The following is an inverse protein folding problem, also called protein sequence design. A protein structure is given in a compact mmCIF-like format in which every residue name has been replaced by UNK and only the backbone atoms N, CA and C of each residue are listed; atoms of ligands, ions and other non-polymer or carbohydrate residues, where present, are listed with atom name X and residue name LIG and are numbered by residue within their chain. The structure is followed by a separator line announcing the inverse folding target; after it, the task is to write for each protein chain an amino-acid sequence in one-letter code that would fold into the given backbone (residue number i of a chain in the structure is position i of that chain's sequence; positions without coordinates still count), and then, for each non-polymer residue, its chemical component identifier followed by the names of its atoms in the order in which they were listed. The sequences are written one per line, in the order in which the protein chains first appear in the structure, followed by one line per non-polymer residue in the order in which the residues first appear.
data_IF_906913716223
#
_entry.id   IF_906913716223
#
_cell.length_a   1.000
_cell.length_b   1.000
_cell.length_c   1.000
_cell.angle_alpha   90.00
_cell.angle_beta   90.00
_cell.angle_gamma   90.00
#
_symmetry.space_group_name_H-M   'P 1'
#
loop_
_entity.id
_entity.type
_entity.pdbx_description
1 polymer ?
#
# COMPACT_ATOMS: atom_id res chain seq x y z
N UNK A 1 17.60 -20.63 20.96
CA UNK A 1 17.69 -20.26 19.84
C UNK A 1 18.42 -19.07 19.21
N UNK A 2 19.56 -18.58 18.94
CA UNK A 2 20.02 -17.54 18.85
C UNK A 2 19.34 -16.70 17.65
N UNK A 3 18.65 -16.08 17.76
CA UNK A 3 18.06 -14.70 16.88
C UNK A 3 19.42 -13.98 16.71
N UNK A 4 20.00 -14.44 15.50
CA UNK A 4 20.81 -13.33 14.22
C UNK A 4 19.68 -12.43 14.01
N UNK A 5 20.65 -11.09 14.84
CA UNK A 5 19.52 -9.93 14.59
C UNK A 5 20.59 -8.88 13.37
N UNK A 6 19.83 -8.96 12.13
CA UNK A 6 20.30 -8.59 11.22
C UNK A 6 20.89 -6.87 11.66
N UNK A 7 21.37 -6.67 11.39
CA UNK A 7 22.17 -5.24 11.36
C UNK A 7 22.22 -4.40 10.21
N UNK A 8 21.65 -3.00 10.49
CA UNK A 8 21.86 -2.42 8.56
C UNK A 8 23.45 -2.40 8.20
N UNK A 9 23.39 -2.44 7.02
CA UNK A 9 24.29 -2.40 6.34
C UNK A 9 25.43 -0.76 6.21
N UNK A 10 26.42 -0.52 6.25
CA UNK A 10 26.59 0.76 5.24
C UNK A 10 26.69 0.69 3.48
N UNK A 11 25.61 1.12 2.79
CA UNK A 11 25.93 1.16 1.25
C UNK A 11 26.83 2.01 0.55
N UNK A 12 27.30 1.76 -0.14
CA UNK A 12 28.65 2.78 -1.45
C UNK A 12 27.53 3.04 -2.10
N UNK A 13 26.37 2.61 -2.54
CA UNK A 13 25.20 3.14 -3.81
C UNK A 13 23.91 2.79 -3.28
N UNK A 14 22.72 3.47 -3.94
CA UNK A 14 21.57 3.18 -4.12
C UNK A 14 21.44 1.66 -4.64
N UNK A 15 21.87 1.21 -5.58
CA UNK A 15 21.64 0.05 -6.33
C UNK A 15 22.42 -1.07 -5.21
N UNK A 16 23.07 -1.28 -4.72
CA UNK A 16 23.55 -1.97 -3.42
C UNK A 16 22.52 -1.90 -2.73
N UNK A 17 21.92 -0.73 -1.86
CA UNK A 17 21.00 -0.77 -0.92
C UNK A 17 19.51 -1.51 -1.74
N UNK A 18 19.21 -1.16 -3.34
CA UNK A 18 17.80 -1.80 -3.55
C UNK A 18 17.85 -3.46 -3.31
N UNK A 19 19.23 -3.56 -3.94
CA UNK A 19 19.54 -5.64 -3.79
C UNK A 19 19.40 -5.58 -2.28
N UNK A 20 20.05 -5.14 -1.52
CA UNK A 20 19.90 -5.74 -0.14
C UNK A 20 18.54 -5.50 0.46
N UNK A 21 17.49 -4.59 0.13
CA UNK A 21 16.18 -4.60 0.25
C UNK A 21 14.98 -5.70 -0.29
N UNK A 22 16.11 -6.45 -1.61
CA UNK A 22 15.46 -7.17 -2.19
C UNK A 22 16.15 -8.55 -1.25
N UNK A 23 17.12 -8.31 -0.46
CA UNK A 23 17.32 -9.65 -0.54
C UNK A 23 16.66 -10.34 0.83
N UNK A 24 17.49 -11.70 1.22
CA UNK A 24 16.69 -12.26 2.66
C UNK A 24 16.71 -11.66 3.88
N UNK A 25 18.20 -10.27 3.71
CA UNK A 25 18.20 -10.48 4.83
C UNK A 25 17.57 -8.55 5.04
N UNK A 26 17.51 -7.98 3.93
CA UNK A 26 16.16 -7.00 3.98
C UNK A 26 15.21 -7.30 5.00
N UNK A 27 14.64 -8.92 4.04
CA UNK A 27 13.12 -9.07 4.63
C UNK A 27 13.51 -9.27 6.12
N UNK A 28 14.38 -10.30 6.50
CA UNK A 28 14.77 -10.16 7.88
C UNK A 28 14.44 -9.59 8.94
N UNK A 29 15.61 -8.20 8.36
CA UNK A 29 15.20 -6.63 9.01
C UNK A 29 14.37 -6.29 9.56
N UNK A 30 13.39 -5.95 8.34
CA UNK A 30 11.50 -5.92 8.65
C UNK A 30 11.11 -6.41 9.42
N UNK A 31 10.87 -7.47 9.56
CA UNK A 31 10.61 -8.09 10.51
C UNK A 31 11.18 -8.22 12.16
N UNK A 32 12.87 -8.20 11.79
CA UNK A 32 12.68 -7.89 13.22
C UNK A 32 12.14 -6.14 13.75
N UNK A 33 12.76 -5.70 12.93
CA UNK A 33 11.86 -4.12 13.29
C UNK A 33 10.15 -3.80 13.77
N UNK A 34 9.54 -4.49 12.75
CA UNK A 34 7.77 -4.51 12.78
C UNK A 34 7.83 -5.54 14.50
N UNK A 35 8.59 -5.93 14.78
CA UNK A 35 8.79 -7.03 16.19
C UNK A 35 9.11 -6.08 17.32
N UNK A 36 10.00 -5.73 17.15
CA UNK A 36 10.54 -4.57 17.91
C UNK A 36 9.82 -3.43 18.11
N UNK A 37 8.79 -2.75 17.35
CA UNK A 37 7.97 -1.73 17.32
C UNK A 37 6.27 -2.36 17.82
N UNK A 38 6.43 -3.61 17.91
CA UNK A 38 4.81 -3.86 18.49
C UNK A 38 5.42 -3.90 19.89
N UNK A 39 6.52 -4.98 20.39
CA UNK A 39 6.68 -4.97 21.89
C UNK A 39 7.28 -3.76 22.75
N UNK A 40 7.19 -2.60 21.69
CA UNK A 40 7.18 -0.87 22.60
C UNK A 40 6.22 -0.83 22.30
N UNK A 41 4.93 -1.34 22.20
CA UNK A 41 3.43 -0.81 22.06
C UNK A 41 3.12 0.19 20.89
N UNK A 42 4.40 0.77 20.04
CA UNK A 42 4.27 1.47 18.97
C UNK A 42 3.64 0.69 17.40
N UNK A 43 2.40 0.46 17.53
CA UNK A 43 1.93 0.24 15.70
C UNK A 43 2.27 1.35 15.25
N UNK A 44 3.33 1.05 14.46
CA UNK A 44 3.23 1.25 12.64
C UNK A 44 2.33 1.03 12.15
N UNK A 45 1.44 1.30 12.49
CA UNK A 45 0.40 0.88 11.21
C UNK A 45 1.03 1.91 10.18
N UNK A 46 0.92 1.52 8.79
CA UNK A 46 1.02 2.08 7.37
C UNK A 46 -0.71 3.51 7.69
N UNK A 47 -0.51 4.30 6.51
CA UNK A 47 -1.34 5.51 6.80
C UNK A 47 -2.58 5.39 7.57
N UNK A 48 -3.07 6.07 8.70
CA UNK A 48 -4.18 6.12 8.91
C UNK A 48 -5.95 6.13 8.18
N UNK A 49 -5.37 6.61 6.92
CA UNK A 49 -6.11 6.94 6.13
C UNK A 49 -6.26 5.52 5.45
N UNK A 50 -5.41 4.52 5.07
CA UNK A 50 -5.43 3.54 4.19
C UNK A 50 -5.69 2.50 5.46
N UNK A 51 -5.49 2.62 6.45
CA UNK A 51 -6.47 1.74 8.23
C UNK A 51 -7.85 1.80 8.21
N UNK A 52 -8.13 2.93 8.07
CA UNK A 52 -9.83 3.56 8.04
C UNK A 52 -10.50 3.18 6.69
N UNK A 53 -9.43 3.26 5.69
CA UNK A 53 -10.49 2.86 4.16
C UNK A 53 -10.45 1.63 4.18
N UNK A 54 -9.91 0.26 5.18
CA UNK A 54 -9.66 -1.18 4.86
C UNK A 54 -10.91 -1.88 6.20
N UNK A 55 -11.00 -0.51 6.92
CA UNK A 55 -12.59 -1.58 8.39
C UNK A 55 -13.67 -0.81 7.85
N UNK A 56 -14.09 -0.29 6.42
CA UNK A 56 -15.49 -0.33 6.12
C UNK A 56 -16.00 -1.62 5.92
N UNK A 57 -16.89 -2.09 5.62
CA UNK A 57 -17.67 -3.14 4.99
C UNK A 57 -17.76 -2.52 4.04
N UNK A 58 -17.23 -3.59 2.98
CA UNK A 58 -17.42 -3.04 1.57
C UNK A 58 -18.31 -4.01 1.11
N UNK A 59 -19.53 -3.64 0.51
CA UNK A 59 -20.75 -4.18 -0.32
C UNK A 59 -19.79 -5.30 -1.63
N UNK A 60 -19.82 -6.41 -1.97
CA UNK A 60 -19.09 -6.72 -3.24
C UNK A 60 -20.66 -6.49 -4.28
N UNK A 61 -20.19 -6.02 -5.41
CA UNK A 61 -20.95 -5.59 -6.43
C UNK A 61 -20.44 -5.81 -7.81
N UNK A 62 -21.13 -6.81 -8.64
CA UNK A 62 -21.13 -6.25 -10.18
C UNK A 62 -21.45 -5.29 -10.92
N UNK A 63 -20.21 -4.52 -11.29
CA UNK A 63 -20.75 -3.59 -12.06
C UNK A 63 -19.98 -3.58 -13.60
N UNK A 64 -21.20 -3.29 -14.94
CA UNK A 64 -20.41 -3.23 -16.09
C UNK A 64 -20.18 -1.75 -16.58
N UNK A 65 -19.07 -1.63 -16.75
CA UNK A 65 -18.32 -0.40 -17.37
C UNK A 65 -18.15 -0.80 -18.71
N UNK A 66 -17.94 0.38 -19.91
CA UNK A 66 -17.22 0.37 -21.25
C UNK A 66 -16.26 -0.32 -20.93
N UNK A 67 -15.71 -0.94 -22.06
CA UNK A 67 -13.96 -1.70 -22.28
C UNK A 67 -13.29 -0.03 -22.17
N UNK A 68 -13.77 0.16 -22.71
CA UNK A 68 -12.56 1.77 -23.26
C UNK A 68 -12.31 2.20 -22.00
N UNK A 69 -13.04 2.26 -20.74
CA UNK A 69 -12.85 3.59 -19.63
C UNK A 69 -12.24 1.84 -18.55
N UNK A 70 -12.49 1.03 -18.99
CA UNK A 70 -11.68 -0.14 -18.26
C UNK A 70 -10.11 0.34 -18.47
N UNK A 71 -9.74 -0.07 -19.76
CA UNK A 71 -8.96 0.51 -20.19
C UNK A 71 -8.51 1.69 -19.55
N UNK A 72 -8.51 2.91 -19.99
CA UNK A 72 -8.54 4.10 -19.34
C UNK A 72 -8.03 4.15 -17.85
N UNK A 73 -8.86 3.68 -17.10
CA UNK A 73 -8.57 3.64 -15.61
C UNK A 73 -7.39 2.66 -15.42
N UNK A 74 -7.15 1.73 -15.91
CA UNK A 74 -5.87 0.52 -15.96
C UNK A 74 -4.61 1.24 -16.24
N UNK A 75 -4.54 2.45 -17.43
CA UNK A 75 -3.87 3.02 -17.58
C UNK A 75 -3.03 4.21 -16.58
N UNK A 76 -3.95 4.86 -15.88
CA UNK A 76 -4.19 5.96 -15.08
C UNK A 76 -3.73 5.73 -13.31
N UNK A 77 -3.97 3.69 -13.32
CA UNK A 77 -3.65 3.79 -12.48
C UNK A 77 -1.88 2.98 -12.23
N UNK A 78 -2.02 2.54 -13.48
CA UNK A 78 -0.30 2.74 -13.58
C UNK A 78 0.66 3.52 -13.32
N UNK A 79 0.35 4.86 -14.19
CA UNK A 79 0.72 6.06 -14.07
C UNK A 79 0.98 6.43 -12.72
N UNK A 80 0.13 6.07 -11.57
CA UNK A 80 -0.20 6.76 -10.23
C UNK A 80 0.76 5.38 -9.26
N UNK A 81 1.20 4.49 -9.79
CA UNK A 81 1.42 3.12 -8.69
C UNK A 81 0.41 2.86 -8.60
N UNK A 82 -1.09 2.67 -8.40
CA UNK A 82 -1.81 2.19 -7.84
C UNK A 82 -2.32 1.00 -8.61
N UNK A 83 -3.36 -0.06 -7.43
CA UNK A 83 -4.06 -1.09 -8.16
C UNK A 83 -5.45 -0.33 -9.07
N UNK A 84 -5.76 -0.57 -9.99
CA UNK A 84 -7.03 -0.52 -10.73
C UNK A 84 -8.01 -0.57 -10.00
N UNK A 85 -8.45 -1.88 -9.07
CA UNK A 85 -9.46 -2.02 -8.17
C UNK A 85 -9.53 -0.60 -7.25
N UNK A 86 -8.20 0.17 -6.78
CA UNK A 86 -7.62 1.22 -5.71
C UNK A 86 -8.53 2.40 -6.48
N UNK A 87 -7.73 2.35 -7.97
CA UNK A 87 -8.30 3.88 -8.74
C UNK A 87 -9.92 3.65 -8.30
N UNK A 88 -10.24 3.04 -9.17
CA UNK A 88 -11.80 2.78 -8.73
C UNK A 88 -12.58 3.07 -8.04
N UNK A 89 -12.49 2.61 -6.96
CA UNK A 89 -12.70 2.93 -5.31
C UNK A 89 -12.91 4.45 -4.96
N UNK A 90 -11.43 4.84 -5.02
CA UNK A 90 -11.35 6.05 -4.86
C UNK A 90 -12.33 7.55 -6.07
N UNK A 91 -12.08 7.13 -7.63
CA UNK A 91 -13.05 7.61 -8.47
C UNK A 91 -14.11 8.01 -8.02
N UNK A 92 -14.94 6.61 -7.49
CA UNK A 92 -16.38 6.54 -7.09
C UNK A 92 -16.81 7.83 -6.26
N UNK A 93 -15.88 7.24 -5.05
CA UNK A 93 -16.18 8.15 -3.43
C UNK A 93 -16.08 9.75 -3.76
N UNK A 94 -14.98 9.96 -4.72
CA UNK A 94 -15.18 11.54 -5.30
C UNK A 94 -16.42 12.04 -5.93
N UNK A 95 -16.55 10.82 -6.58
CA UNK A 95 -17.62 11.16 -7.79
C UNK A 95 -19.03 11.86 -7.00
N UNK A 96 -19.26 10.43 -5.71
CA UNK A 96 -20.45 10.66 -4.72
C UNK A 96 -20.50 12.14 -3.94
N UNK A 97 -19.00 12.31 -3.51
CA UNK A 97 -18.56 13.54 -2.63
C UNK A 97 -18.56 15.13 -3.67
N UNK A 98 -18.75 14.90 -4.87
CA UNK A 98 -18.64 15.82 -5.74
C UNK A 98 -20.16 16.29 -6.29
N UNK A 99 -21.29 14.98 -5.97
CA UNK A 99 -22.45 15.34 -6.39
C UNK A 99 -23.31 15.41 -5.30
N UNK A 100 -22.51 14.55 -3.84
CA UNK A 100 -23.10 15.94 -2.45
C UNK A 100 -22.85 17.12 -2.22
N UNK A 101 -22.41 17.59 -3.05
CA UNK A 101 -21.87 19.03 -2.89
C UNK A 101 -22.67 20.13 -3.73
N UNK A 102 -23.47 19.31 -4.58
CA UNK A 102 -24.13 19.70 -6.00
C UNK A 102 -25.60 19.92 -5.60
N UNK A 103 -26.20 19.31 -4.91
CA UNK A 103 -27.37 18.93 -4.43
C UNK A 103 -27.34 19.40 -3.02
#
# INVERSE_FOLDING_TARGET
MNKKTVVMPKFKSEGEEADWWASRAGRVYVKQKAAEAQSKGTTVRGSSLVAKLNRKSSIQIALRLPEADIAQARKLAGRKGLGYQTLLKMLVHEGLAREARRG
#
